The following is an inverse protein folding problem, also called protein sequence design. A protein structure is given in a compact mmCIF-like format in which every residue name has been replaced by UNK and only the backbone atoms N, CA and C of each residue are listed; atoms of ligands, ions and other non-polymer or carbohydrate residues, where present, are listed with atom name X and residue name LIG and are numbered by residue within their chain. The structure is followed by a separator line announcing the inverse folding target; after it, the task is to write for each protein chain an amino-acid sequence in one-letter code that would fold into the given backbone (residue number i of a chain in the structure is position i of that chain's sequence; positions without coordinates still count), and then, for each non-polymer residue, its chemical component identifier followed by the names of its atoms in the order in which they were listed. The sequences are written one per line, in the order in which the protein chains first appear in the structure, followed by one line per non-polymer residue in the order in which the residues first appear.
data_IF_694047642708
#
_entry.id   IF_694047642708
#
_cell.length_a   1.000
_cell.length_b   1.000
_cell.length_c   1.000
_cell.angle_alpha   90.00
_cell.angle_beta   90.00
_cell.angle_gamma   90.00
#
_symmetry.space_group_name_H-M   'P 1'
#
loop_
_entity.id
_entity.type
_entity.pdbx_description
1 polymer ?
#
# COMPACT_ATOMS: atom_id res chain seq x y z
N UNK A 1 -31.53 35.18 -23.74
CA UNK A 1 -30.30 35.66 -22.76
C UNK A 1 -29.94 34.69 -21.85
N UNK A 2 -29.11 33.85 -22.15
CA UNK A 2 -28.42 33.30 -20.94
C UNK A 2 -27.44 34.30 -20.19
N UNK A 3 -28.31 34.71 -18.91
CA UNK A 3 -28.02 36.08 -17.79
C UNK A 3 -26.75 35.12 -17.09
N UNK A 4 -25.76 36.00 -16.77
CA UNK A 4 -24.29 35.56 -16.35
C UNK A 4 -24.54 34.64 -15.35
N UNK A 5 -23.84 33.64 -15.54
CA UNK A 5 -22.83 32.82 -15.28
C UNK A 5 -21.50 33.00 -14.78
N UNK A 6 -21.74 33.10 -13.31
CA UNK A 6 -20.22 33.36 -12.64
C UNK A 6 -19.20 32.49 -13.53
N UNK A 7 -18.58 33.56 -14.05
CA UNK A 7 -17.39 32.96 -14.46
C UNK A 7 -16.70 31.98 -13.30
N UNK A 8 -16.54 30.84 -13.17
CA UNK A 8 -15.42 30.46 -11.69
C UNK A 8 -14.37 31.01 -12.43
N UNK A 9 -13.27 31.14 -11.35
CA UNK A 9 -11.97 31.06 -11.79
C UNK A 9 -11.29 29.83 -12.15
N UNK A 10 -10.32 29.85 -13.53
CA UNK A 10 -10.32 28.80 -13.84
C UNK A 10 -8.61 28.17 -13.21
N UNK A 11 -8.61 28.28 -11.96
CA UNK A 11 -7.62 27.99 -11.25
C UNK A 11 -6.93 26.31 -11.78
N UNK A 12 -5.63 26.51 -11.83
CA UNK A 12 -5.28 25.34 -11.96
C UNK A 12 -5.40 24.28 -11.18
N UNK A 13 -5.58 23.37 -11.19
CA UNK A 13 -5.53 22.24 -9.96
C UNK A 13 -4.34 21.52 -9.54
N UNK A 14 -3.51 22.23 -10.53
CA UNK A 14 -1.86 21.70 -10.53
C UNK A 14 -1.29 22.54 -8.87
N UNK A 15 -1.12 21.41 -7.75
CA UNK A 15 -0.41 22.02 -6.32
C UNK A 15 0.95 22.54 -6.93
N UNK A 16 1.37 21.61 -7.72
CA UNK A 16 3.05 21.52 -8.34
C UNK A 16 2.69 20.88 -9.11
N UNK A 17 3.65 21.23 -10.33
CA UNK A 17 4.33 21.08 -11.77
C UNK A 17 5.80 21.00 -11.56
N UNK A 18 5.73 19.40 -11.11
CA UNK A 18 7.34 18.67 -11.91
C UNK A 18 7.77 18.97 -13.19
N UNK A 19 8.66 19.67 -13.16
CA UNK A 19 9.00 19.71 -14.91
C UNK A 19 9.70 19.19 -15.55
N UNK A 20 9.63 18.60 -16.75
CA UNK A 20 9.61 18.29 -17.51
C UNK A 20 11.22 17.45 -17.72
N UNK A 21 12.01 16.69 -17.85
CA UNK A 21 13.19 16.24 -18.39
C UNK A 21 13.15 15.23 -19.93
N UNK A 22 14.65 15.38 -20.51
CA UNK A 22 15.08 14.78 -21.54
C UNK A 22 15.59 13.64 -20.97
N UNK A 23 14.70 12.33 -21.44
CA UNK A 23 15.65 11.28 -21.21
C UNK A 23 15.63 10.03 -22.56
N UNK A 24 16.13 9.65 -22.82
CA UNK A 24 16.77 8.32 -24.27
C UNK A 24 16.01 8.81 -25.46
N UNK A 25 16.14 10.71 -25.69
CA UNK A 25 15.86 10.87 -26.53
C UNK A 25 14.01 11.43 -26.39
N UNK A 26 13.50 10.87 -25.35
CA UNK A 26 12.57 11.68 -25.06
C UNK A 26 12.06 12.75 -24.57
N UNK A 27 10.91 13.74 -24.34
CA UNK A 27 10.85 14.41 -23.58
C UNK A 27 9.77 13.84 -22.54
N UNK A 28 9.78 13.75 -21.09
CA UNK A 28 9.05 13.20 -20.16
C UNK A 28 8.50 14.37 -19.17
N UNK A 29 7.04 15.02 -19.46
CA UNK A 29 6.21 15.44 -18.46
C UNK A 29 5.95 17.00 -19.74
N UNK A 30 5.50 17.66 -18.32
CA UNK A 30 5.62 17.77 -17.41
C UNK A 30 4.66 17.65 -16.62
N UNK A 31 5.14 16.96 -15.24
CA UNK A 31 3.97 15.92 -14.39
C UNK A 31 3.80 17.19 -13.86
N UNK A 32 1.96 17.50 -13.61
CA UNK A 32 1.25 18.13 -12.81
C UNK A 32 0.79 17.16 -11.27
N UNK A 33 1.18 17.39 -10.16
CA UNK A 33 1.01 17.14 -8.86
C UNK A 33 -0.24 18.02 -8.36
N UNK A 34 -1.52 17.15 -8.73
CA UNK A 34 -2.75 17.16 -8.23
C UNK A 34 -3.29 17.71 -6.90
N UNK A 35 -3.66 19.05 -6.24
CA UNK A 35 -4.12 18.97 -5.11
C UNK A 35 -5.22 18.31 -4.20
N UNK A 36 -6.02 17.38 -5.30
CA UNK A 36 -6.70 16.56 -4.70
C UNK A 36 -5.60 15.10 -4.64
N UNK A 37 -4.67 15.05 -5.57
CA UNK A 37 -3.92 13.54 -5.07
C UNK A 37 -2.89 13.60 -3.85
N UNK A 38 -2.39 15.01 -3.25
CA UNK A 38 -1.88 15.29 -1.56
C UNK A 38 -3.11 14.68 -0.80
N UNK A 39 -4.30 15.83 -1.19
CA UNK A 39 -5.18 15.80 -0.22
C UNK A 39 -5.68 13.47 0.03
N UNK A 40 -5.73 12.87 -1.00
CA UNK A 40 -5.98 11.26 -0.99
C UNK A 40 -4.63 11.02 -0.06
N UNK A 41 -3.38 11.59 -0.38
CA UNK A 41 -1.92 10.82 0.14
C UNK A 41 -2.06 11.57 1.58
N UNK A 42 -2.64 11.98 2.10
CA UNK A 42 -2.82 12.74 3.83
C UNK A 42 -3.99 11.74 4.45
N UNK A 43 -4.99 11.65 3.77
CA UNK A 43 -6.05 10.68 4.27
C UNK A 43 -5.50 9.53 4.28
N UNK A 44 -4.63 8.91 3.29
CA UNK A 44 -4.07 7.38 3.81
C UNK A 44 -2.70 7.10 4.66
N UNK A 45 -2.27 8.28 4.60
CA UNK A 45 -0.85 8.56 5.74
C UNK A 45 -1.39 8.49 7.20
N UNK A 46 -2.51 9.50 7.14
CA UNK A 46 -2.92 9.52 8.77
C UNK A 46 -3.90 8.60 9.18
N UNK A 47 -4.52 7.74 7.74
CA UNK A 47 -5.42 6.35 8.49
C UNK A 47 -4.80 5.42 8.53
N UNK A 48 -3.49 5.38 7.85
CA UNK A 48 -2.35 4.15 8.55
C UNK A 48 -1.89 4.68 9.71
N UNK A 49 -1.47 6.22 9.99
CA UNK A 49 -0.91 6.56 11.61
C UNK A 49 -2.39 6.05 12.82
N UNK A 50 -3.14 6.14 12.38
CA UNK A 50 -4.64 5.96 13.53
C UNK A 50 -4.72 4.43 13.67
N UNK A 51 -4.54 3.32 12.09
CA UNK A 51 -4.55 2.34 12.95
C UNK A 51 -3.15 1.76 13.84
N UNK A 52 -1.73 2.62 13.29
CA UNK A 52 -0.75 2.29 14.22
C UNK A 52 -0.99 2.51 15.51
N UNK A 53 -1.29 3.79 15.83
CA UNK A 53 -1.85 4.55 17.29
C UNK A 53 -2.82 3.00 17.98
N UNK A 54 -3.86 2.79 17.15
CA UNK A 54 -5.05 1.37 17.99
C UNK A 54 -4.26 0.43 18.25
N UNK A 55 -3.29 0.21 17.46
CA UNK A 55 -2.33 -1.48 17.45
C UNK A 55 -1.43 -1.06 18.72
N UNK A 56 -1.07 -0.14 19.12
CA UNK A 56 0.42 0.26 19.88
C UNK A 56 -0.41 0.56 21.15
N UNK A 57 -1.66 0.42 21.81
CA UNK A 57 -2.23 1.01 22.64
C UNK A 57 -3.29 -0.16 23.64
N UNK A 58 -1.73 -0.91 24.47
CA UNK A 58 -2.54 -2.26 24.95
C UNK A 58 -3.71 -1.92 25.69
N UNK A 59 -3.88 -0.92 26.32
CA UNK A 59 -5.40 -0.81 27.15
C UNK A 59 -6.52 -1.27 26.34
N UNK A 60 -6.92 -1.23 25.10
CA UNK A 60 -7.90 -1.15 23.85
C UNK A 60 -7.99 -2.88 23.82
N UNK A 61 -6.75 -3.72 23.78
CA UNK A 61 -6.57 -4.99 23.30
C UNK A 61 -6.78 -6.13 24.85
N UNK A 62 -6.77 -5.75 26.27
CA UNK A 62 -6.39 -6.28 27.64
C UNK A 62 -8.01 -7.22 27.62
N UNK A 63 -7.95 -8.57 27.46
CA UNK A 63 -7.14 -9.05 27.85
C UNK A 63 -6.33 -9.86 26.75
N UNK A 64 -6.73 -9.56 25.55
CA UNK A 64 -6.52 -10.16 24.65
C UNK A 64 -4.74 -9.64 23.69
N UNK A 65 -4.77 -9.65 22.92
CA UNK A 65 -3.96 -8.72 21.87
C UNK A 65 -4.37 -8.24 20.69
N UNK A 66 -3.03 -7.09 20.13
CA UNK A 66 -3.58 -6.73 18.95
C UNK A 66 -4.02 -7.14 17.88
N UNK A 67 -4.74 -6.92 16.98
CA UNK A 67 -5.50 -7.61 16.18
C UNK A 67 -4.60 -8.18 14.93
N UNK A 68 -3.51 -7.35 14.49
CA UNK A 68 -2.25 -7.15 13.63
C UNK A 68 -0.98 -6.61 14.55
N UNK A 69 0.32 -6.94 13.81
CA UNK A 69 1.33 -6.17 13.94
C UNK A 69 1.34 -4.75 13.56
N UNK A 70 2.23 -3.98 13.86
CA UNK A 70 2.51 -3.06 12.93
C UNK A 70 2.81 -3.31 11.71
N UNK A 71 4.26 -3.86 11.47
CA UNK A 71 4.65 -4.38 10.24
C UNK A 71 3.26 -5.44 9.31
N UNK A 72 2.72 -5.70 9.84
CA UNK A 72 1.14 -6.33 9.23
C UNK A 72 0.39 -5.06 8.66
N UNK A 73 0.37 -4.02 9.38
CA UNK A 73 -0.86 -2.87 9.16
C UNK A 73 0.39 -2.11 8.29
N UNK A 74 1.40 -2.09 7.77
CA UNK A 74 2.28 -1.22 7.10
C UNK A 74 1.85 -2.32 5.64
N UNK A 75 2.00 -3.62 5.65
CA UNK A 75 1.62 -4.53 4.67
C UNK A 75 0.58 -4.37 3.75
N UNK A 76 -0.34 -4.23 4.94
CA UNK A 76 -2.03 -4.57 4.17
C UNK A 76 -2.27 -3.03 3.43
N UNK A 77 -1.93 -1.82 4.09
CA UNK A 77 -1.70 -0.46 3.99
C UNK A 77 -1.36 -0.39 1.91
N UNK A 78 -0.22 -1.44 1.73
CA UNK A 78 -0.04 -1.18 0.83
C UNK A 78 -0.64 -2.38 -0.05
N UNK A 79 -1.03 -3.47 -0.09
CA UNK A 79 -1.98 -4.39 -0.36
C UNK A 79 -3.82 -3.81 -0.87
N UNK A 80 -3.81 -2.97 0.57
CA UNK A 80 -5.20 -1.85 -0.07
C UNK A 80 -4.80 -1.09 -1.13
N UNK A 81 -3.60 -0.02 -0.71
CA UNK A 81 -3.47 1.32 -2.28
C UNK A 81 -3.41 0.06 -3.18
N UNK A 82 -2.70 -0.86 -3.51
CA UNK A 82 -2.28 -1.60 -4.89
C UNK A 82 -3.84 -2.21 -5.23
N UNK A 83 -4.75 -2.43 -4.35
CA UNK A 83 -6.21 -2.84 -4.35
C UNK A 83 -7.45 -1.91 -4.76
N UNK A 84 -7.44 -0.53 -4.13
CA UNK A 84 -7.73 0.46 -5.02
C UNK A 84 -7.28 1.00 -6.30
N UNK A 85 -5.82 0.87 -6.50
CA UNK A 85 -5.20 1.29 -7.92
C UNK A 85 -5.67 0.25 -8.84
N UNK A 86 -5.83 -0.59 -8.41
CA UNK A 86 -5.96 -2.16 -10.13
C UNK A 86 -7.56 -1.70 -9.79
N UNK A 87 -8.48 -2.51 -9.02
CA UNK A 87 -9.68 -2.37 -8.71
C UNK A 87 -10.40 -1.54 -9.16
N UNK A 88 -9.69 -0.29 -9.10
CA UNK A 88 -10.36 1.35 -9.59
C UNK A 88 -10.75 1.33 -11.22
N UNK A 89 -8.83 0.71 -11.65
CA UNK A 89 -9.27 0.59 -13.12
C UNK A 89 -9.32 -0.39 -13.63
N UNK A 90 -9.24 -1.71 -13.28
CA UNK A 90 -10.44 -2.35 -13.98
C UNK A 90 -11.71 -2.39 -13.87
N UNK A 91 -12.08 -1.76 -12.71
CA UNK A 91 -13.35 -1.45 -12.55
C UNK A 91 -14.18 -0.82 -13.13
N UNK A 92 -13.28 0.11 -13.81
CA UNK A 92 -13.51 1.41 -14.51
C UNK A 92 -13.67 0.92 -15.86
N UNK A 93 -12.53 0.38 -16.74
CA UNK A 93 -12.47 -0.52 -17.72
C UNK A 93 -14.01 -1.17 -17.99
N UNK A 94 -14.12 -2.05 -17.10
CA UNK A 94 -14.79 -3.36 -17.47
C UNK A 94 -16.55 -2.60 -17.24
N UNK A 95 -16.72 -1.43 -16.31
CA UNK A 95 -18.17 -1.32 -16.17
C UNK A 95 -18.85 0.26 -16.90
N UNK A 96 -17.88 1.12 -17.51
CA UNK A 96 -17.80 1.90 -17.99
C UNK A 96 -17.22 2.30 -19.15
N UNK A 97 -16.08 1.72 -20.03
CA UNK A 97 -15.41 1.52 -21.42
C UNK A 97 -14.86 0.49 -21.62
N UNK A 98 -15.83 -0.75 -21.73
CA UNK A 98 -15.53 -2.01 -21.92
C UNK A 98 -14.83 -1.87 -23.44
N UNK A 99 -15.21 -1.02 -24.18
CA UNK A 99 -14.84 -1.25 -25.88
C UNK A 99 -12.58 -0.79 -25.61
N UNK A 100 -12.71 -0.47 -24.73
CA UNK A 100 -10.78 0.44 -24.66
C UNK A 100 -10.42 -1.50 -24.53
N UNK A 101 -10.62 -2.46 -24.33
CA UNK A 101 -10.25 -3.80 -24.32
C UNK A 101 -9.50 -4.31 -25.43
N UNK A 102 -10.59 -3.70 -26.28
CA UNK A 102 -10.65 -4.65 -28.35
C UNK A 102 -9.93 -3.21 -29.13
N UNK A 103 -10.15 -1.60 -28.27
CA UNK A 103 -9.78 -0.89 -28.94
C UNK A 103 -7.98 -0.49 -29.20
N UNK A 104 -7.90 -0.24 -27.95
CA UNK A 104 -6.19 -0.36 -27.71
C UNK A 104 -6.29 -0.89 -26.19
N UNK A 105 -5.93 -2.01 -26.14
CA UNK A 105 -5.28 -2.61 -24.84
C UNK A 105 -4.69 -2.26 -24.12
N UNK A 106 -3.13 -1.03 -24.43
CA UNK A 106 -2.53 -0.02 -23.64
C UNK A 106 -3.65 0.59 -22.71
N UNK A 107 -4.33 1.38 -22.76
CA UNK A 107 -4.93 2.50 -22.51
C UNK A 107 -5.97 1.69 -21.36
N UNK A 108 -5.58 0.67 -20.70
CA UNK A 108 -5.83 -0.10 -19.70
C UNK A 108 -4.97 0.11 -18.86
N UNK A 109 -3.89 0.18 -18.66
CA UNK A 109 -2.65 0.62 -17.73
C UNK A 109 -2.55 2.60 -17.44
N UNK A 110 -2.96 2.67 -18.50
CA UNK A 110 -2.78 4.33 -18.61
C UNK A 110 -3.85 5.42 -17.41
N UNK A 111 -3.37 4.68 -16.43
CA UNK A 111 -3.88 4.86 -14.89
C UNK A 111 -3.77 6.53 -14.86
N UNK A 112 -2.52 7.48 -15.47
CA UNK A 112 -2.87 8.89 -15.62
C UNK A 112 -3.62 9.49 -16.52
N UNK A 113 -4.57 8.77 -17.33
CA UNK A 113 -5.52 9.47 -18.58
C UNK A 113 -6.81 9.69 -17.59
N UNK A 114 -6.71 9.37 -16.75
CA UNK A 114 -8.28 9.17 -15.70
C UNK A 114 -8.66 8.23 -15.80
N UNK A 115 -9.65 7.86 -15.14
CA UNK A 115 -10.61 6.82 -15.51
C UNK A 115 -10.92 5.95 -14.11
N UNK A 116 -11.04 6.06 -13.53
CA UNK A 116 -11.35 5.09 -11.80
C UNK A 116 -12.61 4.95 -11.70
N UNK A 117 -13.19 3.37 -10.90
CA UNK A 117 -14.13 2.98 -10.46
C UNK A 117 -14.40 3.25 -9.11
N UNK A 118 -15.16 3.76 -8.54
CA UNK A 118 -15.02 3.96 -6.80
C UNK A 118 -15.30 2.08 -6.45
N UNK A 119 -16.50 1.34 -7.29
CA UNK A 119 -17.16 0.34 -6.92
C UNK A 119 -15.82 -0.64 -7.44
N UNK A 120 -14.96 -0.41 -8.33
CA UNK A 120 -14.30 -1.46 -8.56
C UNK A 120 -13.16 -1.39 -7.64
N UNK A 121 -12.66 -0.04 -7.29
CA UNK A 121 -11.86 0.40 -5.75
C UNK A 121 -12.08 -0.74 -4.76
N UNK A 122 -13.74 -0.58 -3.73
CA UNK A 122 -13.78 -0.93 -3.28
C UNK A 122 -13.90 -2.82 -3.45
N UNK A 123 -13.83 -3.37 -4.07
CA UNK A 123 -14.17 -4.47 -4.72
C UNK A 123 -12.53 -5.03 -4.43
N UNK A 124 -11.31 -4.09 -5.01
CA UNK A 124 -10.04 -4.33 -5.09
C UNK A 124 -9.67 -4.49 -3.62
N UNK A 125 -10.21 -3.74 -2.99
CA UNK A 125 -9.45 -3.43 -1.58
C UNK A 125 -10.48 -4.54 -0.49
N UNK A 126 -11.34 -5.23 -0.90
CA UNK A 126 -12.30 -6.21 -0.22
C UNK A 126 -11.58 -7.34 -0.47
N UNK A 127 -11.05 -7.66 -1.87
CA UNK A 127 -10.34 -8.69 -2.52
C UNK A 127 -8.45 -9.08 -1.64
N UNK A 128 -7.76 -7.66 -1.71
CA UNK A 128 -7.00 -7.61 -1.11
C UNK A 128 -6.60 -7.73 0.67
N UNK A 129 -7.63 -7.47 1.47
CA UNK A 129 -8.00 -7.66 2.68
C UNK A 129 -8.35 -9.14 2.85
N UNK A 130 -9.15 -9.92 2.10
CA UNK A 130 -9.22 -11.14 1.84
C UNK A 130 -7.82 -12.11 1.91
N UNK A 131 -7.77 -12.03 0.52
CA UNK A 131 -6.42 -12.16 0.54
C UNK A 131 -5.09 -12.27 1.46
N UNK A 132 -4.95 -10.75 2.20
CA UNK A 132 -3.81 -10.66 3.10
C UNK A 132 -4.20 -11.45 4.33
N UNK A 133 -5.46 -11.65 4.69
CA UNK A 133 -5.68 -12.36 6.09
C UNK A 133 -5.37 -13.72 5.71
N UNK A 134 -4.94 -14.22 4.35
CA UNK A 134 -4.45 -16.01 3.89
C UNK A 134 -3.29 -16.01 4.26
N UNK A 135 -2.34 -15.09 4.01
CA UNK A 135 -0.74 -15.29 4.28
C UNK A 135 -0.09 -15.04 5.71
N UNK A 136 0.55 -15.65 6.15
CA UNK A 136 1.53 -15.62 7.47
C UNK A 136 2.49 -14.62 6.96
N UNK A 137 2.79 -13.32 7.84
CA UNK A 137 4.15 -12.48 7.64
C UNK A 137 5.24 -12.76 8.46
N UNK A 138 6.16 -12.26 8.00
CA UNK A 138 7.23 -12.76 8.98
C UNK A 138 7.92 -11.29 9.87
N UNK A 139 7.76 -11.53 11.30
CA UNK A 139 7.94 -10.35 12.13
C UNK A 139 9.30 -10.08 12.16
N UNK A 140 10.09 -9.59 10.90
CA UNK A 140 11.16 -8.82 10.91
C UNK A 140 12.01 -8.96 12.57
N UNK A 141 11.42 -8.15 13.06
CA UNK A 141 12.53 -8.12 14.73
C UNK A 141 12.75 -9.19 15.25
N UNK A 142 11.12 -10.17 15.29
CA UNK A 142 11.81 -11.73 15.92
C UNK A 142 12.71 -12.41 14.91
N UNK A 143 12.68 -12.66 13.84
CA UNK A 143 13.48 -13.24 13.01
C UNK A 143 14.84 -12.63 13.08
N UNK A 144 15.00 -11.01 13.04
CA UNK A 144 16.48 -11.01 13.48
C UNK A 144 16.93 -11.11 15.12
N UNK A 145 16.01 -10.86 15.65
CA UNK A 145 16.50 -11.71 17.23
C UNK A 145 17.20 -13.25 17.24
N UNK A 146 15.89 -13.94 16.14
CA UNK A 146 16.40 -15.27 16.22
C UNK A 146 17.39 -15.98 15.31
N UNK A 147 17.72 -14.88 14.49
CA UNK A 147 18.93 -15.05 13.66
C UNK A 147 20.02 -14.69 14.02
N UNK A 148 20.06 -13.55 15.14
CA UNK A 148 21.67 -12.79 15.42
C UNK A 148 22.15 -14.16 16.27
N UNK A 149 21.69 -15.09 16.98
CA UNK A 149 21.68 -16.32 18.11
C UNK A 149 22.60 -17.33 16.66
N UNK A 150 22.34 -17.25 15.70
CA UNK A 150 23.48 -17.97 14.80
C UNK A 150 24.11 -17.12 14.30
N UNK A 151 24.45 -16.15 13.94
CA UNK A 151 24.87 -15.70 12.88
C UNK A 151 26.33 -15.55 13.16
N UNK A 152 27.35 -15.80 12.40
CA UNK A 152 28.83 -15.89 12.44
C UNK A 152 29.66 -14.61 11.70
N UNK A 153 30.68 -13.90 11.89
CA UNK A 153 31.46 -13.32 11.69
C UNK A 153 31.96 -13.61 10.03
N UNK A 154 32.15 -14.45 9.38
CA UNK A 154 33.04 -14.89 8.88
C UNK A 154 32.00 -16.27 7.74
N UNK A 155 31.84 -16.79 6.88
CA UNK A 155 31.39 -17.99 6.55
C UNK A 155 32.56 -19.23 6.56
N UNK A 156 32.65 -20.38 7.05
CA UNK A 156 33.19 -20.71 7.05
C UNK A 156 34.20 -21.25 5.42
N UNK A 157 35.59 -21.41 5.16
CA UNK A 157 36.07 -21.69 4.28
C UNK A 157 35.69 -23.09 3.59
N UNK A 158 35.28 -22.59 2.30
CA UNK A 158 34.78 -23.73 1.24
C UNK A 158 33.01 -24.26 1.51
N UNK A 159 32.81 -23.38 2.76
CA UNK A 159 31.54 -23.56 3.04
C UNK A 159 30.52 -22.49 2.02
N UNK A 160 31.05 -21.44 1.72
CA UNK A 160 30.43 -19.77 1.61
C UNK A 160 29.11 -20.24 0.61
N UNK A 161 28.39 -21.02 -0.27
CA UNK A 161 27.63 -21.60 -0.69
C UNK A 161 26.12 -22.18 0.31
N UNK A 162 26.43 -22.23 1.33
CA UNK A 162 25.81 -22.77 2.33
C UNK A 162 25.11 -21.80 3.05
N UNK A 163 26.09 -20.61 3.35
CA UNK A 163 25.39 -19.34 3.71
C UNK A 163 25.29 -18.32 3.37
N UNK A 164 24.28 -17.14 3.50
CA UNK A 164 23.78 -16.33 3.23
C UNK A 164 24.01 -15.08 4.14
N UNK A 165 24.15 -13.77 3.25
CA UNK A 165 24.37 -12.31 4.49
C UNK A 165 23.44 -12.47 5.08
N UNK A 166 23.55 -11.98 6.27
CA UNK A 166 22.76 -11.65 7.35
C UNK A 166 23.06 -9.66 8.15
N UNK A 167 22.39 -9.11 7.71
CA UNK A 167 23.10 -7.65 7.96
C UNK A 167 23.91 -6.98 6.94
N UNK A 168 24.61 -6.09 7.87
CA UNK A 168 25.80 -6.01 6.90
C UNK A 168 27.38 -6.84 7.01
N UNK A 169 27.63 -7.01 8.19
CA UNK A 169 29.02 -7.72 8.49
C UNK A 169 28.88 -9.18 8.95
N UNK A 170 27.74 -9.65 8.53
CA UNK A 170 27.86 -11.25 9.60
C UNK A 170 26.64 -12.00 8.47
N UNK A 171 27.18 -13.76 8.62
CA UNK A 171 26.65 -14.59 7.77
C UNK A 171 25.85 -15.98 8.51
N UNK A 172 24.83 -16.12 8.04
CA UNK A 172 24.19 -17.05 8.08
C UNK A 172 23.56 -18.66 7.34
N UNK A 173 23.59 -19.70 8.29
CA UNK A 173 23.47 -20.74 7.49
C UNK A 173 22.05 -20.67 6.95
N UNK A 174 22.14 -20.88 5.68
CA UNK A 174 20.61 -20.74 5.31
C UNK A 174 19.88 -21.62 5.80
N UNK A 175 20.01 -23.08 6.43
CA UNK A 175 19.03 -23.88 6.74
C UNK A 175 18.72 -23.04 8.56
N UNK A 176 19.89 -22.60 9.04
CA UNK A 176 19.02 -21.77 10.33
C UNK A 176 18.43 -20.52 10.22
N UNK A 177 18.59 -19.72 8.92
CA UNK A 177 18.02 -18.70 8.39
C UNK A 177 16.08 -18.90 8.55
N UNK A 178 15.87 -19.93 7.39
CA UNK A 178 14.96 -20.59 6.68
C UNK A 178 14.06 -20.80 8.15
N UNK A 179 14.85 -21.71 9.27
CA UNK A 179 14.37 -22.34 10.58
C UNK A 179 14.09 -21.07 11.43
N UNK A 180 14.66 -19.74 11.54
CA UNK A 180 13.85 -18.59 12.17
C UNK A 180 13.38 -18.06 11.52
N UNK A 181 12.99 -17.97 10.18
CA UNK A 181 12.06 -17.40 9.44
C UNK A 181 10.93 -17.95 9.69
N UNK A 182 10.55 -19.15 9.48
CA UNK A 182 9.52 -20.08 9.79
C UNK A 182 8.82 -20.04 11.65
N UNK A 183 10.05 -19.51 12.08
CA UNK A 183 9.51 -19.52 13.37
C UNK A 183 8.94 -17.91 13.77
N UNK A 184 9.86 -17.28 13.22
CA UNK A 184 9.31 -15.52 12.98
C UNK A 184 7.70 -15.32 12.28
N UNK A 185 6.82 -16.33 11.85
CA UNK A 185 5.56 -15.94 10.94
C UNK A 185 4.92 -15.48 12.38
N UNK A 186 3.99 -14.12 11.77
CA UNK A 186 3.13 -14.18 12.50
C UNK A 186 2.05 -15.17 12.22
N UNK A 187 1.30 -15.21 13.33
CA UNK A 187 -0.56 -15.81 13.15
C UNK A 187 -1.36 -15.22 11.67
N UNK A 188 -2.34 -15.65 11.31
CA UNK A 188 -2.99 -15.15 10.31
C UNK A 188 -4.05 -14.31 11.04
N UNK A 189 -4.24 -13.12 10.12
CA UNK A 189 -5.22 -12.10 10.70
C UNK A 189 -6.54 -12.33 10.38
N UNK A 190 -7.52 -12.02 11.29
CA UNK A 190 -8.80 -12.16 10.85
C UNK A 190 -9.58 -11.27 10.23
N UNK A 191 -10.63 -11.72 9.28
CA UNK A 191 -10.82 -10.86 8.62
C UNK A 191 -11.72 -9.70 9.28
N UNK A 192 -12.59 -10.43 9.99
CA UNK A 192 -13.48 -9.19 10.77
C UNK A 192 -13.14 -8.33 11.71
N UNK A 193 -11.67 -8.60 12.29
CA UNK A 193 -10.73 -7.72 13.47
C UNK A 193 -10.03 -6.93 12.47
N UNK A 194 -9.64 -7.68 11.13
CA UNK A 194 -9.05 -6.26 10.20
C UNK A 194 -9.74 -5.39 9.69
N UNK A 195 -11.15 -5.93 9.87
CA UNK A 195 -12.25 -4.94 9.17
C UNK A 195 -12.65 -3.97 10.32
N UNK A 196 -12.52 -4.08 11.61
CA UNK A 196 -13.02 -3.31 12.87
C UNK A 196 -11.60 -2.41 12.66
N UNK A 197 -10.19 -2.55 12.65
CA UNK A 197 -9.16 -1.59 12.70
C UNK A 197 -9.28 -0.59 11.75
N UNK A 198 -9.80 -1.27 10.32
CA UNK A 198 -9.35 -0.48 8.73
C UNK A 198 -10.71 0.44 8.75
N UNK A 199 -12.16 -0.10 9.72
CA UNK A 199 -13.46 0.77 9.95
C UNK A 199 -13.39 2.04 10.41
N UNK A 200 -12.40 2.05 11.67
CA UNK A 200 -12.06 3.43 12.44
C UNK A 200 -11.06 4.10 12.13
N UNK A 201 -10.69 3.70 10.85
CA UNK A 201 -9.30 4.85 10.23
C UNK A 201 -10.42 5.28 9.20
N UNK A 202 -11.47 4.89 8.62
CA UNK A 202 -12.14 4.79 7.06
C UNK A 202 -12.88 6.36 7.21
N UNK A 203 -13.31 7.01 8.15
CA UNK A 203 -13.85 8.38 8.38
C UNK A 203 -12.50 9.18 8.07
N UNK A 204 -11.45 9.49 8.30
CA UNK A 204 -10.09 10.38 7.82
C UNK A 204 -10.55 9.89 6.71
N UNK A 205 -10.26 8.65 6.03
CA UNK A 205 -9.93 8.81 4.13
C UNK A 205 -11.30 9.77 3.67
N UNK A 206 -12.55 9.04 4.20
CA UNK A 206 -14.17 9.93 3.43
C UNK A 206 -13.87 11.23 3.76
N UNK A 207 -13.28 11.65 4.86
CA UNK A 207 -13.13 13.16 5.18
C UNK A 207 -12.06 14.31 3.97
N UNK A 208 -10.86 13.49 3.93
CA UNK A 208 -10.26 13.69 2.64
C UNK A 208 -10.58 13.50 1.20
N UNK A 209 -11.59 12.48 1.46
CA UNK A 209 -11.84 11.93 0.10
C UNK A 209 -12.85 13.27 -0.24
N UNK A 210 -13.77 13.63 0.74
CA UNK A 210 -14.65 14.72 0.25
C UNK A 210 -13.63 15.91 -0.17
N UNK A 211 -12.80 16.11 1.13
CA UNK A 211 -11.63 17.67 0.38
C UNK A 211 -11.59 17.42 -1.10
N UNK A 212 -10.89 16.57 -1.63
CA UNK A 212 -10.43 16.15 -2.67
C UNK A 212 -11.54 16.24 -3.44
N UNK A 213 -12.95 16.23 -3.22
CA UNK A 213 -13.98 16.70 -4.38
C UNK A 213 -14.46 18.10 -4.49
N UNK A 214 -13.62 19.22 -3.42
CA UNK A 214 -14.45 20.56 -3.59
C UNK A 214 -13.18 21.62 -4.03
#
# INVERSE_FOLDING_TARGET
MILEAIHFPNIDPAALTIPGFDLFGGHWGPFPLRWYALAYIVGLVLGWRWMVWLIRRDKLWTPGRPTLSVPQADDFLFWATLGVILGGRIGYVLFYKPDMIWRNFMEVFQIWQGGMSFHGGLIGVALAAWWFTRQTHVNEEQYAKLAAKHAVAQAPAGKEREYTRFGEDKWILKTEAEAAREKAKTDKVDLLRLGDIAAAAAPIGLFFGRIANF
#
